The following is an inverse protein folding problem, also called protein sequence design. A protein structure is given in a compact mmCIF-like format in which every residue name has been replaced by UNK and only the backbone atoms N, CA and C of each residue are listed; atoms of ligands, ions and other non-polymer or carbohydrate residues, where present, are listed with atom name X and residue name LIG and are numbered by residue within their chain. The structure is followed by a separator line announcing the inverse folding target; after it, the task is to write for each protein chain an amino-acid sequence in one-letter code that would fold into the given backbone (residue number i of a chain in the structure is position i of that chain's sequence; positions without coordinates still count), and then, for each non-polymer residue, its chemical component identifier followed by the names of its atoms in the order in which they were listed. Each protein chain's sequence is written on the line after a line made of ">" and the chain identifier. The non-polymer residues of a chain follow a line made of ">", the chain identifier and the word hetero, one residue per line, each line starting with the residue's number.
data_IF_336015184540
#
_entry.id   IF_336015184540
#
_cell.length_a   1.000
_cell.length_b   1.000
_cell.length_c   1.000
_cell.angle_alpha   90.00
_cell.angle_beta   90.00
_cell.angle_gamma   90.00
#
_symmetry.space_group_name_H-M   'P 1'
#
loop_
_entity.id
_entity.type
_entity.pdbx_description
1 polymer ?
#
# COMPACT_ATOMS: atom_id res chain seq x y z
N UNK A 1 -43.90 -14.19 19.41
CA UNK A 1 -44.53 -13.12 18.23
C UNK A 1 -43.02 -12.01 18.59
N UNK A 2 -42.40 -11.06 17.39
CA UNK A 2 -41.45 -10.51 17.33
C UNK A 2 -41.06 -9.58 19.20
N UNK A 3 -41.71 -9.16 19.59
CA UNK A 3 -41.51 -8.78 20.91
C UNK A 3 -40.85 -9.54 21.58
N UNK A 4 -41.14 -11.15 21.85
CA UNK A 4 -41.05 -12.18 22.27
C UNK A 4 -39.76 -12.70 22.04
N UNK A 5 -39.21 -12.97 20.82
CA UNK A 5 -38.02 -12.73 20.58
C UNK A 5 -36.55 -11.83 20.88
N UNK A 6 -37.10 -10.51 20.67
CA UNK A 6 -36.47 -9.21 21.34
C UNK A 6 -35.92 -9.53 22.82
N UNK A 7 -37.30 -9.97 23.58
CA UNK A 7 -37.07 -10.16 24.89
C UNK A 7 -35.87 -11.38 25.37
N UNK A 8 -36.13 -12.40 24.92
CA UNK A 8 -35.44 -13.53 24.72
C UNK A 8 -33.76 -12.91 24.91
N UNK A 9 -33.57 -12.39 23.29
CA UNK A 9 -32.37 -11.94 23.08
C UNK A 9 -32.05 -10.57 24.10
N UNK A 10 -32.65 -9.81 24.80
CA UNK A 10 -32.31 -8.80 25.87
C UNK A 10 -31.89 -9.55 26.77
N UNK A 11 -32.61 -10.70 27.16
CA UNK A 11 -32.51 -11.65 28.69
C UNK A 11 -31.17 -12.03 28.56
N UNK A 12 -31.00 -12.69 27.33
CA UNK A 12 -29.63 -13.52 26.95
C UNK A 12 -27.81 -12.27 27.21
N UNK A 13 -28.38 -11.16 26.38
CA UNK A 13 -27.41 -10.35 26.85
C UNK A 13 -27.09 -9.92 28.16
N UNK A 14 -28.41 -9.76 28.86
CA UNK A 14 -28.25 -9.18 30.24
C UNK A 14 -27.61 -10.58 30.94
N UNK A 15 -27.99 -12.00 31.07
CA UNK A 15 -27.05 -12.68 31.57
C UNK A 15 -25.48 -13.08 32.02
N UNK A 16 -25.04 -12.58 30.69
CA UNK A 16 -23.90 -12.30 30.43
C UNK A 16 -22.26 -10.83 31.57
N UNK A 17 -24.13 -10.28 31.91
CA UNK A 17 -23.34 -8.87 32.79
C UNK A 17 -23.11 -9.86 34.11
N UNK A 18 -21.87 -9.01 34.38
CA UNK A 18 -21.90 -9.31 35.97
C UNK A 18 -21.95 -8.08 36.42
N UNK A 19 -22.58 -6.98 37.29
CA UNK A 19 -21.89 -5.79 37.90
C UNK A 19 -21.16 -5.85 39.00
N UNK A 20 -19.95 -5.55 39.20
CA UNK A 20 -19.33 -5.04 40.47
C UNK A 20 -19.77 -3.63 40.99
N UNK A 21 -19.41 -3.39 42.30
CA UNK A 21 -19.66 -2.02 43.18
C UNK A 21 -18.42 -1.05 43.13
N UNK A 22 -17.40 -1.39 41.70
CA UNK A 22 -16.14 -1.05 41.33
C UNK A 22 -16.26 0.68 40.27
N UNK A 23 -15.53 1.35 40.57
CA UNK A 23 -16.15 2.42 39.60
C UNK A 23 -15.75 2.34 38.35
N UNK A 24 -16.59 2.64 37.36
CA UNK A 24 -16.65 2.62 35.79
C UNK A 24 -15.16 2.69 35.40
N UNK A 25 -14.73 1.33 34.21
CA UNK A 25 -13.22 2.03 33.47
C UNK A 25 -13.73 1.66 31.87
N UNK A 26 -12.82 2.26 31.17
CA UNK A 26 -12.92 2.07 29.87
C UNK A 26 -12.23 0.62 29.53
N UNK A 27 -12.65 -0.21 29.17
CA UNK A 27 -12.26 -1.92 28.59
C UNK A 27 -12.48 -1.27 27.47
N UNK A 28 -10.60 -2.13 26.53
CA UNK A 28 -10.34 -2.10 25.25
C UNK A 28 -10.52 -3.43 24.83
N UNK A 29 -11.33 -3.66 23.94
CA UNK A 29 -11.32 -5.14 23.40
C UNK A 29 -10.35 -5.99 22.50
N UNK A 30 -9.31 -4.85 22.09
CA UNK A 30 -8.54 -5.50 21.32
C UNK A 30 -7.45 -6.31 21.98
N UNK A 31 -7.13 -6.29 23.67
CA UNK A 31 -6.86 -6.63 24.58
C UNK A 31 -7.48 -7.62 25.31
N UNK A 32 -6.78 -8.63 25.85
CA UNK A 32 -7.27 -9.95 26.81
C UNK A 32 -6.84 -8.99 28.44
N UNK A 33 -6.56 -8.23 28.84
CA UNK A 33 -6.56 -7.48 30.01
C UNK A 33 -7.38 -6.06 29.90
N UNK A 34 -8.17 -5.49 28.43
CA UNK A 34 -9.05 -4.46 28.97
C UNK A 34 -7.90 -3.26 28.34
N UNK A 35 -6.87 -3.26 28.75
CA UNK A 35 -6.09 -2.33 28.72
C UNK A 35 -5.61 -1.69 27.23
N UNK A 36 -6.39 -0.23 26.83
CA UNK A 36 -5.60 0.30 25.73
C UNK A 36 -3.87 -0.03 25.42
N UNK A 37 -3.51 -0.56 24.57
CA UNK A 37 -2.15 0.04 24.16
C UNK A 37 -2.27 0.32 22.87
N UNK A 38 -1.36 0.87 22.17
CA UNK A 38 -1.06 2.07 20.88
C UNK A 38 -0.37 0.63 19.98
N UNK A 39 0.01 -0.02 20.70
CA UNK A 39 0.65 -1.19 19.52
C UNK A 39 -0.07 -2.37 19.05
N UNK A 40 -1.33 -2.46 20.12
CA UNK A 40 -2.23 -3.38 19.54
C UNK A 40 -3.01 -2.86 18.83
N UNK A 41 -3.38 -1.34 18.45
CA UNK A 41 -4.34 -0.47 17.85
C UNK A 41 -3.23 -0.61 16.26
N UNK A 42 -2.35 -0.40 16.86
CA UNK A 42 -1.07 -0.19 15.70
C UNK A 42 -1.22 -2.13 14.54
N UNK A 43 -1.26 -2.73 15.48
CA UNK A 43 -1.01 -4.23 15.07
C UNK A 43 -2.19 -4.53 14.02
N UNK A 44 -3.64 -4.18 14.71
CA UNK A 44 -4.83 -4.53 14.26
C UNK A 44 -5.20 -3.68 12.46
N UNK A 45 -4.47 -2.67 12.96
CA UNK A 45 -4.38 -1.57 11.50
C UNK A 45 -3.25 -2.40 10.28
N UNK A 46 -2.31 -2.40 10.71
CA UNK A 46 -1.40 -3.14 10.16
C UNK A 46 -2.04 -4.55 9.31
N UNK A 47 -2.36 -5.26 10.07
CA UNK A 47 -3.35 -6.48 9.89
C UNK A 47 -4.46 -6.23 8.84
N UNK A 48 -4.87 -5.28 8.95
CA UNK A 48 -6.40 -4.51 7.75
C UNK A 48 -5.78 -4.10 6.73
N UNK A 49 -4.35 -3.64 6.85
CA UNK A 49 -4.18 -2.47 5.47
C UNK A 49 -2.74 -3.14 5.10
N UNK A 50 -2.16 -3.93 5.79
CA UNK A 50 -0.93 -4.62 5.12
C UNK A 50 -1.57 -5.91 4.88
N UNK A 51 -1.33 -6.43 3.13
CA UNK A 51 -1.73 -7.54 2.73
C UNK A 51 -0.39 -8.54 2.95
N UNK A 52 -0.70 -9.63 3.47
CA UNK A 52 0.48 -11.08 4.08
C UNK A 52 1.42 -11.24 2.31
N UNK A 53 1.16 -10.67 1.66
CA UNK A 53 2.11 -10.31 0.40
C UNK A 53 2.99 -8.77 0.52
N UNK A 54 3.62 -8.90 1.77
CA UNK A 54 4.73 -7.64 1.87
C UNK A 54 5.80 -8.46 1.20
N UNK A 55 6.20 -8.67 -0.40
CA UNK A 55 7.72 -8.33 -0.62
C UNK A 55 8.37 -7.65 -0.28
N UNK A 56 9.63 -8.24 0.56
CA UNK A 56 10.21 -7.46 0.98
C UNK A 56 11.07 -5.99 0.43
N UNK A 57 11.35 -5.18 1.35
CA UNK A 57 11.50 -3.53 0.64
C UNK A 57 13.17 -4.07 0.33
N UNK A 58 14.08 -3.67 -1.02
CA UNK A 58 15.24 -3.85 -1.04
C UNK A 58 16.05 -2.46 -0.45
N UNK A 59 16.28 -1.56 0.59
CA UNK A 59 16.68 -1.16 0.87
C UNK A 59 18.89 -1.01 0.51
N UNK A 60 18.84 -0.02 -0.19
CA UNK A 60 20.31 0.07 -0.58
C UNK A 60 20.83 1.00 0.34
N UNK A 61 21.95 0.97 1.21
CA UNK A 61 22.56 1.30 1.44
C UNK A 61 23.34 3.14 1.03
N UNK A 62 23.81 2.36 -0.21
CA UNK A 62 24.93 3.22 -1.28
C UNK A 62 24.12 4.23 -1.74
N UNK A 63 22.84 4.40 -1.75
CA UNK A 63 22.07 5.38 -2.61
C UNK A 63 21.10 6.49 -1.92
N UNK A 64 20.43 7.30 -2.20
CA UNK A 64 19.89 8.27 -1.39
C UNK A 64 18.87 7.50 -0.87
N UNK A 65 18.45 8.17 0.44
CA UNK A 65 17.05 7.76 0.74
C UNK A 65 15.94 8.16 0.19
N UNK A 66 15.62 9.16 -1.19
CA UNK A 66 14.80 9.39 -1.61
C UNK A 66 14.90 8.36 -2.94
N UNK A 67 16.02 8.10 -3.13
CA UNK A 67 15.77 7.21 -4.56
C UNK A 67 15.71 5.29 -3.94
N UNK A 68 15.77 5.18 -2.82
CA UNK A 68 15.21 3.64 -1.88
C UNK A 68 13.34 3.97 -1.90
N UNK A 69 12.90 5.21 -1.38
CA UNK A 69 11.61 5.68 -1.50
C UNK A 69 10.95 5.44 -2.57
N UNK A 70 12.15 6.27 -3.93
CA UNK A 70 10.73 6.21 -4.93
C UNK A 70 10.70 4.48 -5.94
N UNK A 71 12.07 3.64 -5.77
CA UNK A 71 12.05 2.59 -6.22
C UNK A 71 11.10 1.41 -5.05
N UNK A 72 10.61 1.98 -4.26
CA UNK A 72 9.42 0.99 -2.97
C UNK A 72 8.28 1.69 -3.80
N UNK A 73 8.03 3.12 -3.62
CA UNK A 73 6.89 3.55 -4.45
C UNK A 73 6.41 3.01 -6.02
N UNK A 74 7.64 2.73 -6.27
CA UNK A 74 7.27 2.10 -8.06
C UNK A 74 6.81 0.46 -8.10
N UNK A 75 7.51 -0.06 -6.93
CA UNK A 75 6.97 -1.48 -6.76
C UNK A 75 5.77 -1.65 -6.19
N UNK A 76 4.95 -0.80 -5.30
CA UNK A 76 3.91 -1.00 -4.86
C UNK A 76 2.96 0.08 -5.86
N UNK A 77 3.04 -0.12 -7.17
CA UNK A 77 2.41 0.97 -7.88
C UNK A 77 1.78 1.88 -7.60
N UNK A 78 2.56 3.11 -7.06
CA UNK A 78 2.14 3.94 -5.87
C UNK A 78 2.66 5.59 -6.59
N UNK A 79 3.64 5.15 -7.93
CA UNK A 79 3.89 6.52 -8.62
C UNK A 79 2.51 7.38 -8.81
N UNK A 80 3.00 9.20 -9.04
CA UNK A 80 1.86 9.76 -9.20
C UNK A 80 1.54 9.75 -11.15
N UNK A 81 1.73 8.91 -11.68
CA UNK A 81 1.35 8.76 -13.08
C UNK A 81 -0.26 8.90 -13.34
N UNK A 82 -0.26 9.07 -14.37
CA UNK A 82 -1.74 9.85 -14.69
C UNK A 82 -2.71 8.66 -14.46
N UNK A 83 -2.47 7.21 -14.91
CA UNK A 83 -3.03 5.74 -14.53
C UNK A 83 -3.32 6.00 -13.38
N UNK A 84 -2.22 6.10 -12.29
CA UNK A 84 -2.21 5.93 -10.81
C UNK A 84 -3.56 6.89 -10.02
N UNK A 85 -3.21 8.05 -10.92
CA UNK A 85 -4.16 9.61 -10.43
C UNK A 85 -5.79 9.12 -10.94
N UNK A 86 -5.75 8.57 -12.19
CA UNK A 86 -7.15 8.27 -12.38
C UNK A 86 -8.19 6.99 -10.98
N UNK A 87 -6.72 5.98 -11.08
CA UNK A 87 -7.43 5.23 -9.78
C UNK A 87 -7.69 5.42 -8.67
N UNK A 88 -7.01 6.33 -8.55
CA UNK A 88 -7.18 7.39 -6.98
C UNK A 88 -8.36 8.43 -6.95
N UNK A 89 -9.19 8.75 -8.28
CA UNK A 89 -10.81 9.55 -8.84
C UNK A 89 -9.69 10.89 -8.83
N UNK A 90 -8.61 11.03 -8.91
CA UNK A 90 -8.04 12.46 -9.23
C UNK A 90 -8.73 12.57 -10.90
N UNK A 91 -9.46 13.70 -11.30
CA UNK A 91 -10.34 14.03 -12.65
C UNK A 91 -8.65 14.77 -13.55
N UNK A 92 -8.13 13.58 -14.62
CA UNK A 92 -7.05 13.66 -15.37
C UNK A 92 -7.82 13.47 -16.78
N UNK A 93 -7.42 14.82 -17.75
CA UNK A 93 -7.99 15.36 -19.05
C UNK A 93 -7.49 13.64 -20.07
N UNK A 94 -6.43 13.20 -19.61
CA UNK A 94 -6.07 11.80 -20.52
C UNK A 94 -5.05 11.08 -19.56
N UNK A 95 -4.97 9.66 -19.53
CA UNK A 95 -4.15 8.65 -18.84
C UNK A 95 -2.71 8.89 -19.85
N UNK A 96 -2.94 9.05 -21.50
CA UNK A 96 -1.82 9.26 -22.23
C UNK A 96 -0.29 9.81 -22.10
N UNK A 97 0.95 9.34 -21.86
CA UNK A 97 1.91 9.59 -21.56
C UNK A 97 2.26 11.13 -22.16
N UNK A 98 2.59 11.92 -21.05
CA UNK A 98 2.78 13.66 -22.04
C UNK A 98 4.03 13.47 -22.56
N UNK A 99 5.17 13.16 -22.27
CA UNK A 99 6.42 13.19 -23.06
C UNK A 99 6.83 13.33 -24.85
N UNK A 100 6.27 11.93 -24.79
CA UNK A 100 6.34 11.49 -26.12
C UNK A 100 4.86 11.21 -27.11
N UNK A 101 3.18 11.43 -26.14
CA UNK A 101 1.68 11.19 -26.44
C UNK A 101 1.83 9.61 -27.30
N UNK A 102 2.41 8.33 -26.71
CA UNK A 102 2.76 7.05 -26.94
C UNK A 102 2.34 6.62 -25.65
N UNK A 103 1.18 5.60 -25.67
CA UNK A 103 0.81 4.30 -24.73
C UNK A 103 0.70 5.23 -23.40
N UNK A 104 -0.12 4.47 -22.62
CA UNK A 104 -0.87 4.81 -20.97
C UNK A 104 0.69 5.68 -20.11
N UNK A 105 0.46 6.52 -18.98
CA UNK A 105 1.62 7.12 -18.41
C UNK A 105 0.92 6.51 -17.11
N UNK A 106 1.59 4.70 -17.25
CA UNK A 106 1.96 3.99 -16.39
C UNK A 106 3.47 3.67 -16.03
N UNK A 107 3.66 2.86 -14.86
CA UNK A 107 5.29 2.87 -14.61
C UNK A 107 5.99 2.13 -15.56
N UNK A 108 5.70 1.26 -16.23
CA UNK A 108 6.76 0.23 -16.92
C UNK A 108 6.72 1.23 -18.24
N UNK A 109 5.67 1.73 -19.02
CA UNK A 109 5.57 2.53 -19.77
C UNK A 109 7.16 3.80 -19.48
N UNK A 110 6.44 4.46 -18.39
CA UNK A 110 7.73 5.73 -18.54
C UNK A 110 8.98 5.37 -18.11
N UNK A 111 8.93 4.49 -17.30
CA UNK A 111 10.33 3.89 -17.09
C UNK A 111 10.91 2.91 -18.08
N UNK A 112 10.94 2.43 -19.24
CA UNK A 112 10.91 1.18 -19.51
C UNK A 112 11.02 1.09 -20.87
N UNK A 113 9.42 1.53 -21.51
CA UNK A 113 8.84 1.59 -22.80
C UNK A 113 8.89 2.77 -23.79
N UNK A 114 9.18 3.80 -22.88
CA UNK A 114 8.79 5.14 -23.70
C UNK A 114 10.12 5.65 -24.08
N UNK A 115 9.81 5.82 -24.86
CA UNK A 115 10.83 6.56 -26.22
C UNK A 115 11.91 7.26 -25.32
N UNK A 116 11.50 7.87 -24.34
CA UNK A 116 12.75 8.67 -23.16
C UNK A 116 13.56 7.80 -22.55
N UNK A 117 12.90 6.54 -22.32
CA UNK A 117 13.23 5.63 -21.43
C UNK A 117 14.31 4.87 -22.22
N UNK A 118 14.03 4.35 -23.55
CA UNK A 118 14.88 3.78 -24.49
C UNK A 118 16.45 4.55 -25.22
N UNK A 119 15.91 6.45 -25.05
CA UNK A 119 17.33 7.05 -25.25
C UNK A 119 18.18 7.12 -23.71
N UNK A 120 17.39 6.80 -22.72
CA UNK A 120 17.95 6.94 -21.95
C UNK A 120 18.47 6.03 -20.84
N UNK A 121 17.92 4.73 -20.94
CA UNK A 121 18.71 3.63 -20.33
C UNK A 121 19.81 3.36 -20.55
N UNK A 122 20.12 3.16 -21.92
CA UNK A 122 21.76 2.83 -22.68
C UNK A 122 22.52 3.96 -22.12
N UNK A 123 22.27 5.05 -22.02
CA UNK A 123 23.71 5.84 -21.79
C UNK A 123 23.68 5.82 -20.26
N UNK A 124 22.69 5.59 -19.48
CA UNK A 124 23.03 5.22 -18.12
C UNK A 124 23.87 3.63 -18.10
N UNK A 125 23.52 2.67 -18.36
CA UNK A 125 24.39 1.12 -18.77
C UNK A 125 25.53 1.56 -19.31
N UNK A 126 25.61 2.29 -20.52
CA UNK A 126 27.17 2.47 -21.02
C UNK A 126 28.18 3.56 -19.96
N UNK A 127 27.45 4.19 -19.09
CA UNK A 127 28.14 5.08 -17.98
C UNK A 127 28.65 4.52 -17.09
N UNK A 128 27.97 3.56 -16.79
CA UNK A 128 27.78 2.33 -15.86
C UNK A 128 28.30 0.87 -16.10
N UNK A 129 29.13 0.62 -17.24
CA UNK A 129 29.58 -0.30 -17.91
C UNK A 129 28.64 -1.51 -17.29
N UNK A 130 27.46 -1.47 -17.65
CA UNK A 130 26.75 -2.56 -17.54
C UNK A 130 26.17 -3.26 -19.14
N UNK A 131 25.73 -4.50 -18.67
CA UNK A 131 25.77 -4.87 -20.04
C UNK A 131 23.94 -4.45 -19.86
N UNK A 132 23.75 -4.47 -21.33
CA UNK A 132 22.12 -3.83 -21.80
C UNK A 132 21.05 -4.92 -21.80
N UNK A 133 20.27 -4.51 -21.09
CA UNK A 133 18.80 -5.98 -20.85
C UNK A 133 17.73 -4.93 -21.69
N UNK A 134 17.32 -5.64 -22.34
CA UNK A 134 15.45 -5.07 -23.03
C UNK A 134 14.44 -5.71 -22.13
N UNK A 135 14.88 -4.69 -20.47
CA UNK A 135 13.57 -4.53 -19.64
C UNK A 135 12.54 -3.93 -19.86
N UNK A 136 11.45 -4.57 -20.09
CA UNK A 136 10.21 -3.92 -20.58
C UNK A 136 8.96 -3.52 -18.98
N UNK A 137 9.66 -4.31 -18.36
CA UNK A 137 8.45 -3.82 -17.00
C UNK A 137 9.42 -3.50 -15.75
N UNK A 138 8.97 -3.12 -14.89
CA UNK A 138 9.88 -2.82 -13.23
C UNK A 138 10.04 -4.18 -13.07
N UNK A 139 9.01 -5.32 -13.09
CA UNK A 139 9.06 -6.76 -12.42
C UNK A 139 10.63 -7.17 -12.85
N UNK A 140 10.74 -7.18 -14.72
CA UNK A 140 12.11 -7.25 -14.73
C UNK A 140 13.36 -6.81 -14.24
N UNK A 141 13.28 -5.81 -14.17
CA UNK A 141 14.05 -4.86 -13.64
C UNK A 141 14.63 -4.69 -12.43
N UNK A 142 13.62 -5.24 -11.48
CA UNK A 142 13.89 -5.46 -10.32
C UNK A 142 14.29 -6.68 -9.88
N UNK A 143 14.02 -7.86 -10.49
CA UNK A 143 14.42 -9.17 -10.28
C UNK A 143 15.68 -9.37 -10.20
#
# INVERSE_FOLDING_TARGET
>A
GIEQHTLEELTSMLETVSLSNSSDRWIYDLTSDGLFRVKEVWNCIDDIFLSSQVIDTRWVRFVPIKVNIFIWRAHQDRLPTRVNLVRRGINVASCVCPIWSTGEDEINHILFQCDLAHQVLPRICRWWELDLSDWNTFQEWYA
#
